data_IF_638052823719
#
_entry.id   IF_638052823719
#
_cell.length_a   1.000
_cell.length_b   1.000
_cell.length_c   1.000
_cell.angle_alpha   90.00
_cell.angle_beta   90.00
_cell.angle_gamma   90.00
#
_symmetry.space_group_name_H-M   'P 1'
#
loop_
_entity.id
_entity.type
_entity.pdbx_description
1 polymer ?
#
# COMPACT_ATOMS: atom_id res chain seq x y z
N UNK A 1 -15.97 59.86 -16.86
CA UNK A 1 -16.78 58.98 -16.45
C UNK A 1 -16.14 59.08 -14.52
N UNK A 2 -16.62 59.75 -13.69
CA UNK A 2 -16.33 60.23 -12.68
C UNK A 2 -16.39 59.17 -11.48
N UNK A 3 -15.18 58.19 -11.19
CA UNK A 3 -15.90 56.56 -10.18
C UNK A 3 -16.31 57.01 -8.62
N UNK A 4 -16.01 58.26 -8.28
CA UNK A 4 -16.19 58.87 -6.75
C UNK A 4 -17.44 58.85 -6.25
N UNK A 5 -18.72 58.73 -7.44
CA UNK A 5 -20.10 58.84 -6.97
C UNK A 5 -20.51 57.47 -6.64
N UNK A 6 -20.12 56.21 -6.62
CA UNK A 6 -20.97 55.39 -6.51
C UNK A 6 -20.77 54.15 -5.14
N UNK A 7 -20.00 55.05 -3.97
CA UNK A 7 -19.68 54.73 -2.87
C UNK A 7 -20.26 54.99 -1.61
N UNK A 8 -21.49 56.02 -1.59
CA UNK A 8 -22.07 56.25 -0.67
C UNK A 8 -22.57 55.82 0.03
N UNK A 9 -22.38 54.44 0.50
CA UNK A 9 -23.27 53.78 1.47
C UNK A 9 -24.11 54.43 2.57
N UNK A 10 -25.52 54.44 2.59
CA UNK A 10 -26.60 54.97 3.40
C UNK A 10 -26.52 54.68 4.84
N UNK A 11 -26.49 55.84 5.83
CA UNK A 11 -25.56 55.37 7.25
C UNK A 11 -26.79 54.75 7.88
N UNK A 12 -26.57 53.74 8.23
CA UNK A 12 -26.80 52.70 9.52
C UNK A 12 -27.66 53.43 10.54
N UNK A 13 -29.41 52.72 10.60
CA UNK A 13 -30.19 53.46 11.73
C UNK A 13 -29.47 53.07 13.38
N UNK A 14 -29.28 53.83 13.90
CA UNK A 14 -28.89 53.57 15.46
C UNK A 14 -29.88 52.44 16.01
N UNK A 15 -29.82 51.86 16.54
CA UNK A 15 -30.54 50.80 17.06
C UNK A 15 -30.43 51.35 18.32
N UNK A 16 -31.49 51.59 19.62
CA UNK A 16 -31.20 51.66 21.15
C UNK A 16 -30.64 49.83 21.73
N UNK A 17 -29.64 50.26 22.86
CA UNK A 17 -29.18 49.09 23.23
C UNK A 17 -30.20 48.39 24.01
N UNK A 18 -30.05 46.83 23.32
CA UNK A 18 -30.76 45.92 24.11
C UNK A 18 -30.14 45.11 24.86
N UNK A 19 -30.48 44.94 26.11
CA UNK A 19 -30.23 44.13 27.14
C UNK A 19 -30.11 43.00 27.05
N UNK A 20 -29.06 42.16 26.01
CA UNK A 20 -28.75 40.97 25.84
C UNK A 20 -28.24 40.26 27.12
N UNK A 21 -28.64 38.87 27.79
CA UNK A 21 -27.89 38.52 28.95
C UNK A 21 -26.69 37.70 28.30
N UNK A 22 -25.99 37.71 29.28
CA UNK A 22 -24.81 37.25 28.60
C UNK A 22 -24.52 35.27 28.23
N UNK A 23 -24.15 35.52 27.43
CA UNK A 23 -24.09 34.18 26.27
C UNK A 23 -23.45 33.23 27.80
N UNK A 24 -24.13 31.93 27.71
CA UNK A 24 -23.33 31.19 28.38
C UNK A 24 -22.24 30.82 27.94
N UNK A 25 -20.97 30.77 29.12
CA UNK A 25 -19.59 30.28 29.19
C UNK A 25 -19.58 29.64 27.77
N UNK A 26 -18.94 29.38 26.74
CA UNK A 26 -19.04 28.77 25.30
C UNK A 26 -17.74 27.38 25.89
N UNK A 27 -16.96 27.57 26.84
CA UNK A 27 -15.87 27.13 26.73
C UNK A 27 -15.88 25.19 27.12
N UNK A 28 -17.59 25.31 28.02
CA UNK A 28 -17.56 24.07 28.71
C UNK A 28 -18.40 22.82 27.88
N UNK A 29 -18.88 23.71 26.48
CA UNK A 29 -19.44 22.52 25.74
C UNK A 29 -18.76 22.30 24.76
N UNK A 30 -17.55 22.56 24.50
CA UNK A 30 -16.46 21.89 23.39
C UNK A 30 -15.68 20.48 23.69
N UNK A 31 -15.91 20.50 25.43
CA UNK A 31 -14.78 19.48 25.85
C UNK A 31 -15.15 17.60 24.98
N UNK A 32 -16.87 17.02 24.68
CA UNK A 32 -17.65 15.78 24.74
C UNK A 32 -17.40 15.03 23.06
N UNK A 33 -17.69 16.73 22.59
CA UNK A 33 -17.96 15.99 20.78
C UNK A 33 -16.29 15.51 20.25
N UNK A 34 -16.36 14.32 20.13
CA UNK A 34 -15.18 13.83 19.03
C UNK A 34 -14.82 15.31 17.94
N UNK A 35 -13.92 15.63 18.06
CA UNK A 35 -13.27 15.95 16.99
C UNK A 35 -13.07 16.06 15.66
N UNK A 36 -14.27 16.47 14.84
CA UNK A 36 -15.18 16.15 13.45
C UNK A 36 -13.15 16.32 12.35
N UNK A 37 -12.39 17.19 12.93
CA UNK A 37 -11.62 17.17 12.11
C UNK A 37 -10.29 16.11 12.55
N UNK A 38 -10.73 15.57 13.91
CA UNK A 38 -9.49 14.67 14.01
C UNK A 38 -9.99 13.11 12.84
N UNK A 39 -10.92 13.25 13.00
CA UNK A 39 -11.64 12.35 11.25
C UNK A 39 -10.56 12.31 10.25
N UNK A 40 -10.38 13.95 9.89
CA UNK A 40 -9.75 14.45 8.62
C UNK A 40 -8.85 14.33 8.84
N UNK A 41 -7.79 14.33 9.42
CA UNK A 41 -6.51 14.19 9.45
C UNK A 41 -5.67 12.62 8.76
N UNK A 42 -6.13 11.90 9.03
CA UNK A 42 -6.44 10.72 8.46
C UNK A 42 -6.71 10.15 6.87
N UNK A 43 -7.23 11.29 6.25
CA UNK A 43 -7.25 11.35 4.68
C UNK A 43 -6.34 11.87 4.03
N UNK A 44 -5.38 10.87 3.51
CA UNK A 44 -4.08 11.72 2.22
C UNK A 44 -4.63 11.82 1.30
N UNK A 45 -4.45 12.60 0.83
CA UNK A 45 -4.71 12.75 -0.51
C UNK A 45 -3.37 11.90 -1.41
N UNK A 46 -3.34 11.17 -2.18
CA UNK A 46 -2.51 10.53 -3.25
C UNK A 46 -2.13 11.64 -4.59
N UNK A 47 -0.63 11.26 -4.83
CA UNK A 47 -0.42 12.19 -5.91
C UNK A 47 -1.31 12.24 -7.26
N UNK A 48 -2.34 11.45 -7.33
CA UNK A 48 -3.50 10.87 -8.23
C UNK A 48 -4.59 11.85 -7.69
N UNK A 49 -4.50 12.00 -6.80
CA UNK A 49 -5.85 13.02 -6.45
C UNK A 49 -7.11 11.90 -5.54
N UNK A 50 -6.43 10.57 -5.25
CA UNK A 50 -7.32 9.91 -4.56
C UNK A 50 -7.60 9.93 -2.68
N UNK A 51 -8.33 10.20 -2.41
CA UNK A 51 -8.44 10.18 -0.74
C UNK A 51 -8.52 9.00 -0.71
N UNK A 52 -7.03 8.29 0.27
CA UNK A 52 -6.76 7.44 1.16
C UNK A 52 -6.66 7.30 2.83
N UNK A 53 -8.15 6.57 2.80
CA UNK A 53 -8.86 6.16 4.40
C UNK A 53 -7.91 5.20 4.97
N UNK A 54 -7.19 5.76 5.66
CA UNK A 54 -6.16 5.18 6.96
C UNK A 54 -6.78 4.31 7.94
N UNK A 55 -8.38 4.78 8.38
CA UNK A 55 -8.96 4.22 9.34
C UNK A 55 -9.99 3.32 8.86
N UNK A 56 -9.68 2.66 7.37
CA UNK A 56 -10.02 1.40 6.65
C UNK A 56 -9.75 0.28 6.81
N UNK A 57 -8.29 0.15 6.93
CA UNK A 57 -7.96 -1.10 7.80
C UNK A 57 -8.12 -1.14 8.81
N UNK A 58 -8.13 -0.04 9.94
CA UNK A 58 -8.47 0.15 11.41
C UNK A 58 -9.62 -0.67 11.54
N UNK A 59 -10.90 -0.17 10.79
CA UNK A 59 -12.52 -0.45 10.53
C UNK A 59 -12.40 -2.33 10.36
N UNK A 60 -11.38 -2.69 9.22
CA UNK A 60 -11.61 -4.02 8.73
C UNK A 60 -10.99 -4.56 9.80
N UNK A 61 -9.91 -4.62 10.19
CA UNK A 61 -9.27 -5.29 11.52
C UNK A 61 -10.27 -5.60 12.48
N UNK A 62 -10.89 -4.72 13.21
CA UNK A 62 -11.96 -4.51 13.89
C UNK A 62 -12.79 -5.78 13.57
N UNK A 63 -13.06 -5.27 12.57
CA UNK A 63 -14.39 -6.46 11.96
C UNK A 63 -14.08 -7.75 12.13
N UNK A 64 -12.96 -8.48 11.38
CA UNK A 64 -12.20 -9.16 11.17
C UNK A 64 -11.85 -10.46 12.65
N UNK A 65 -10.95 -9.54 13.66
CA UNK A 65 -11.16 -9.86 14.74
C UNK A 65 -12.11 -9.95 16.04
N UNK A 66 -13.28 -9.32 15.50
CA UNK A 66 -14.81 -9.52 15.91
C UNK A 66 -15.48 -10.99 15.31
N UNK A 67 -15.26 -11.48 14.35
CA UNK A 67 -15.87 -12.75 13.60
C UNK A 67 -15.17 -14.04 13.82
N UNK A 68 -16.22 -14.40 14.72
CA UNK A 68 -16.10 -15.71 15.55
C UNK A 68 -15.44 -16.94 14.79
N UNK A 69 -15.91 -17.04 13.17
CA UNK A 69 -15.49 -18.21 12.23
C UNK A 69 -14.45 -18.03 11.77
N UNK A 70 -14.12 -16.82 11.60
CA UNK A 70 -12.57 -16.19 11.10
C UNK A 70 -11.33 -16.89 12.53
N UNK A 71 -11.50 -16.87 13.42
CA UNK A 71 -10.87 -16.81 14.57
C UNK A 71 -10.95 -17.59 14.87
N UNK A 72 -11.99 -18.70 14.48
CA UNK A 72 -11.94 -19.95 14.50
C UNK A 72 -10.93 -20.74 13.82
N UNK A 73 -11.17 -21.05 12.33
CA UNK A 73 -10.59 -21.23 11.63
C UNK A 73 -8.91 -21.16 11.40
N UNK A 74 -8.27 -19.58 11.89
CA UNK A 74 -7.16 -19.17 12.08
C UNK A 74 -6.29 -19.80 13.50
N UNK A 75 -7.20 -20.09 14.68
CA UNK A 75 -6.72 -21.15 15.34
C UNK A 75 -6.57 -22.34 15.10
N UNK A 76 -7.33 -23.17 14.51
CA UNK A 76 -6.89 -24.56 14.14
C UNK A 76 -6.19 -24.37 12.72
N UNK A 77 -5.82 -23.31 12.57
CA UNK A 77 -4.56 -22.87 11.14
C UNK A 77 -4.93 -23.33 9.70
N UNK A 78 -6.22 -23.44 9.82
CA UNK A 78 -6.70 -23.59 8.31
C UNK A 78 -7.20 -22.38 7.80
N UNK A 79 -5.61 -21.99 7.54
CA UNK A 79 -5.84 -20.47 6.27
C UNK A 79 -6.59 -20.25 5.42
N UNK A 80 -6.26 -21.82 4.46
CA UNK A 80 -6.95 -21.77 3.02
C UNK A 80 -8.85 -21.71 2.88
N UNK A 81 -9.38 -22.11 4.06
CA UNK A 81 -10.97 -21.77 4.63
C UNK A 81 -10.85 -20.25 5.24
N UNK A 82 -10.34 -19.84 6.04
CA UNK A 82 -10.39 -18.58 6.55
C UNK A 82 -10.14 -17.54 5.19
N UNK A 83 -9.70 -17.76 4.24
CA UNK A 83 -9.44 -16.62 3.07
C UNK A 83 -10.51 -16.67 2.24
N UNK A 84 -11.08 -18.11 1.89
CA UNK A 84 -12.25 -18.52 1.20
C UNK A 84 -13.46 -17.59 1.77
N UNK A 85 -13.54 -17.73 2.98
CA UNK A 85 -14.59 -17.35 3.79
C UNK A 85 -14.53 -15.87 3.94
N UNK A 86 -13.43 -14.98 4.02
CA UNK A 86 -12.97 -13.46 3.80
C UNK A 86 -13.50 -13.28 2.45
N UNK A 87 -12.87 -13.91 1.08
CA UNK A 87 -13.44 -13.53 -0.14
C UNK A 87 -15.26 -13.49 -0.35
N UNK A 88 -15.73 -14.55 0.47
CA UNK A 88 -16.87 -14.73 0.09
C UNK A 88 -17.87 -14.05 0.71
N UNK A 89 -17.60 -13.25 2.23
CA UNK A 89 -17.97 -13.31 3.38
C UNK A 89 -17.92 -11.29 3.56
N UNK A 90 -17.26 -11.41 3.38
CA UNK A 90 -16.09 -9.93 3.91
C UNK A 90 -16.17 -8.80 2.41
N UNK A 91 -14.98 -9.56 2.04
CA UNK A 91 -14.24 -8.76 0.88
C UNK A 91 -15.24 -8.61 -0.23
N UNK A 92 -15.21 -7.32 -1.63
CA UNK A 92 -15.82 -7.46 -2.86
C UNK A 92 -17.39 -7.53 -2.78
N UNK A 93 -17.75 -7.21 -1.83
CA UNK A 93 -19.58 -7.34 -1.48
C UNK A 93 -20.06 -5.34 -1.91
N UNK A 94 -20.91 -6.04 -2.76
CA UNK A 94 -21.60 -4.34 -3.31
C UNK A 94 -21.91 -3.49 -1.50
N UNK A 95 -22.27 -3.89 -1.08
CA UNK A 95 -22.48 -3.67 0.65
C UNK A 95 -21.27 -3.18 1.54
N UNK A 96 -20.51 -3.23 1.14
CA UNK A 96 -19.19 -3.61 1.92
C UNK A 96 -18.08 -2.92 1.57
N UNK A 97 -17.69 -1.44 1.99
CA UNK A 97 -16.46 -0.63 1.14
C UNK A 97 -14.98 -1.68 1.44
N UNK A 98 -14.76 -2.87 2.18
CA UNK A 98 -13.49 -3.31 1.45
C UNK A 98 -13.54 -4.39 0.95
N UNK A 99 -12.40 -3.83 -0.20
CA UNK A 99 -11.82 -4.53 -1.15
C UNK A 99 -9.95 -4.38 -1.20
N UNK A 100 -9.44 -5.80 -1.08
CA UNK A 100 -8.12 -6.17 -1.17
C UNK A 100 -6.89 -4.02 -1.89
N UNK A 101 -7.35 -3.90 -2.28
CA UNK A 101 -6.86 -2.62 -3.53
C UNK A 101 -7.51 -1.61 -2.61
N UNK A 102 -7.98 -1.36 -1.92
CA UNK A 102 -8.51 -0.36 -0.82
C UNK A 102 -7.67 -0.14 0.24
N UNK A 103 -7.84 -1.82 0.91
CA UNK A 103 -7.14 -1.93 1.78
C UNK A 103 -5.51 -2.10 1.60
N UNK A 104 -5.21 -2.21 0.24
CA UNK A 104 -3.90 -2.20 0.10
C UNK A 104 -3.14 -0.48 0.05
N UNK A 105 -4.01 0.38 -0.40
CA UNK A 105 -3.97 2.10 -0.71
C UNK A 105 -4.03 2.56 1.51
N UNK A 106 -4.64 1.75 2.04
CA UNK A 106 -4.77 2.25 3.57
C UNK A 106 -4.04 1.78 4.30
N UNK A 107 -2.80 1.06 3.86
CA UNK A 107 -1.82 0.38 4.51
C UNK A 107 -0.62 0.98 3.72
N UNK A 108 -0.48 1.91 2.63
CA UNK A 108 0.16 2.65 2.02
C UNK A 108 1.43 1.52 1.36
N UNK A 109 1.07 0.33 0.94
CA UNK A 109 1.68 -0.60 0.33
C UNK A 109 2.15 -0.37 -1.17
N UNK A 110 2.95 -0.79 -1.55
CA UNK A 110 3.64 -0.42 -3.30
C UNK A 110 3.22 -1.47 -4.02
N UNK A 111 3.14 -2.39 -3.38
CA UNK A 111 3.11 -3.61 -4.34
C UNK A 111 1.26 -4.55 -3.71
N UNK A 112 1.22 -5.54 -4.64
CA UNK A 112 -0.35 -6.28 -4.65
C UNK A 112 -0.06 -7.22 -2.97
N UNK A 113 -1.18 -7.08 -2.11
CA UNK A 113 -1.56 -7.05 -1.30
C UNK A 113 -2.50 -8.87 -0.85
N UNK A 114 -2.03 -9.69 -0.49
CA UNK A 114 -2.61 -10.78 -0.23
C UNK A 114 -3.79 -11.05 1.13
N UNK A 115 -5.11 -12.60 0.67
CA UNK A 115 -5.60 -12.26 1.84
C UNK A 115 -4.85 -13.01 2.88
N UNK A 116 -3.54 -13.59 2.64
CA UNK A 116 -3.06 -14.66 3.07
C UNK A 116 -2.47 -13.31 4.56
N UNK A 117 -1.70 -12.48 3.84
CA UNK A 117 -0.44 -11.48 3.92
C UNK A 117 -1.76 -10.31 5.68
N UNK A 118 -2.82 -10.12 4.98
CA UNK A 118 -4.06 -9.58 5.80
C UNK A 118 -4.51 -10.34 6.99
N UNK A 119 -4.54 -11.69 6.87
CA UNK A 119 -5.24 -12.50 7.49
C UNK A 119 -4.10 -12.35 8.91
N UNK A 120 -2.84 -12.80 8.60
CA UNK A 120 -1.44 -13.12 9.25
C UNK A 120 -1.44 -11.83 10.28
N UNK A 121 -1.62 -10.78 9.50
CA UNK A 121 -1.19 -10.04 9.69
C UNK A 121 -2.78 -8.74 11.10
N UNK A 122 -3.36 -9.25 10.70
CA UNK A 122 -4.96 -9.17 11.57
C UNK A 122 -4.98 -9.77 12.61
N UNK A 123 -4.17 -10.80 13.04
CA UNK A 123 -4.22 -12.20 14.54
C UNK A 123 -2.85 -12.01 14.92
N UNK A 124 -2.15 -11.13 14.30
CA UNK A 124 -0.48 -11.17 14.87
C UNK A 124 0.11 -12.26 14.83
N UNK A 125 0.33 -12.56 13.29
CA UNK A 125 1.44 -13.58 13.00
C UNK A 125 2.68 -13.17 12.61
N UNK A 126 2.42 -11.12 12.09
CA UNK A 126 2.97 -10.52 11.35
C UNK A 126 2.60 -9.49 12.04
N UNK A 127 4.34 -9.05 12.32
CA UNK A 127 4.08 -7.84 13.23
C UNK A 127 3.44 -6.31 11.56
N UNK A 128 4.25 -6.65 10.55
CA UNK A 128 3.84 -5.61 9.69
C UNK A 128 3.58 -6.34 8.38
N UNK A 129 3.08 -5.76 7.68
CA UNK A 129 3.16 -6.45 5.68
C UNK A 129 4.41 -5.93 5.09
N UNK A 130 5.32 -6.47 4.79
CA UNK A 130 5.97 -6.12 3.82
C UNK A 130 6.05 -5.30 2.88
N UNK A 131 6.85 -4.56 2.60
CA UNK A 131 6.83 -3.61 1.42
C UNK A 131 7.41 -4.21 0.37
N UNK A 132 7.24 -3.75 -1.01
CA UNK A 132 7.87 -4.61 -2.39
C UNK A 132 9.58 -4.82 -2.28
N UNK A 133 9.77 -3.63 -1.75
CA UNK A 133 11.80 -3.73 -1.39
C UNK A 133 12.08 -4.83 -0.38
N UNK A 134 11.50 -4.94 0.79
CA UNK A 134 11.55 -5.74 1.94
C UNK A 134 11.67 -7.52 0.99
N UNK A 135 10.37 -7.25 0.34
CA UNK A 135 10.08 -8.62 0.07
C UNK A 135 11.05 -9.07 -1.17
N UNK A 136 12.02 -8.26 -2.02
CA UNK A 136 13.21 -8.56 -2.83
C UNK A 136 13.89 -8.69 -2.07
N UNK A 137 14.57 -7.96 -1.18
CA UNK A 137 15.68 -8.03 -0.29
C UNK A 137 15.56 -9.53 0.12
N UNK A 138 14.56 -10.09 1.07
CA UNK A 138 14.37 -11.01 1.38
C UNK A 138 14.81 -12.34 -0.07
N UNK A 139 13.81 -12.22 -0.54
CA UNK A 139 14.27 -13.32 -1.46
C UNK A 139 15.49 -13.26 -2.63
N UNK A 140 15.97 -12.22 -2.25
CA UNK A 140 17.44 -12.17 -3.05
C UNK A 140 18.63 -12.77 -1.79
N UNK A 141 18.32 -12.34 -0.68
CA UNK A 141 19.43 -13.11 0.51
C UNK A 141 19.06 -14.99 0.07
N UNK A 142 17.80 -15.52 -0.33
CA UNK A 142 17.62 -16.25 -0.21
C UNK A 142 18.62 -17.31 -1.57
N UNK A 143 18.33 -16.29 -2.64
CA UNK A 143 19.09 -16.53 -3.95
C UNK A 143 20.70 -16.41 -3.53
N UNK A 144 20.91 -15.54 -3.15
CA UNK A 144 22.37 -15.63 -2.42
C UNK A 144 23.05 -16.54 -1.58
N UNK A 145 22.19 -17.12 -0.94
CA UNK A 145 22.46 -18.30 0.25
C UNK A 145 22.38 -19.80 -0.96
N UNK A 146 21.97 -19.13 -2.34
CA UNK A 146 21.70 -20.50 -2.81
C UNK A 146 23.03 -20.91 -4.20
N UNK A 147 22.95 -19.63 -4.71
CA UNK A 147 24.05 -19.34 -6.18
C UNK A 147 25.02 -18.86 -5.53
N UNK A 148 25.62 -18.44 -4.26
CA UNK A 148 26.48 -17.52 -3.81
C UNK A 148 27.40 -16.71 -4.97
N UNK A 149 27.11 -16.08 -5.68
CA UNK A 149 27.78 -15.06 -6.21
C UNK A 149 29.14 -14.76 -5.50
N UNK A 150 30.14 -14.49 -6.48
CA UNK A 150 31.01 -13.67 -6.27
C UNK A 150 30.98 -12.10 -5.49
N UNK A 151 31.46 -11.67 -4.48
CA UNK A 151 31.40 -10.29 -4.16
C UNK A 151 31.71 -8.99 -5.59
N UNK A 152 32.69 -9.74 -6.30
CA UNK A 152 32.93 -8.58 -7.66
C UNK A 152 31.44 -8.27 -8.24
N UNK A 153 31.01 -9.33 -8.30
CA UNK A 153 29.67 -9.72 -9.07
C UNK A 153 28.01 -9.06 -8.47
N UNK A 154 28.36 -9.32 -6.64
CA UNK A 154 27.02 -9.03 -6.06
C UNK A 154 26.35 -8.04 -6.21
N UNK A 155 26.40 -6.84 -6.75
CA UNK A 155 25.92 -5.78 -7.35
C UNK A 155 24.95 -6.32 -7.97
N UNK A 156 25.71 -6.33 -9.21
CA UNK A 156 25.06 -6.71 -10.95
C UNK A 156 23.88 -7.95 -10.85
N UNK A 157 24.60 -8.89 -9.80
CA UNK A 157 23.70 -9.83 -9.74
C UNK A 157 21.74 -9.65 -8.77
N UNK A 158 22.41 -8.64 -7.45
CA UNK A 158 21.13 -8.26 -7.56
C UNK A 158 20.32 -7.72 -8.18
N UNK A 159 21.06 -6.30 -8.97
CA UNK A 159 20.25 -5.71 -9.62
C UNK A 159 19.53 -6.26 -10.83
N UNK A 160 20.38 -7.33 -11.75
CA UNK A 160 19.24 -8.32 -12.54
C UNK A 160 18.24 -9.26 -11.81
N UNK A 161 18.71 -9.25 -10.58
CA UNK A 161 17.25 -9.89 -9.80
C UNK A 161 16.22 -9.35 -9.56
N UNK A 162 16.27 -8.03 -9.35
CA UNK A 162 15.17 -7.06 -8.63
C UNK A 162 14.63 -6.66 -10.30
N UNK A 163 15.68 -6.53 -10.90
CA UNK A 163 15.01 -6.07 -12.53
C UNK A 163 14.12 -7.44 -12.82
N UNK A 164 14.77 -7.77 -13.12
CA UNK A 164 13.80 -9.47 -13.82
C UNK A 164 12.46 -9.73 -13.29
N UNK A 165 12.48 -9.60 -11.53
CA UNK A 165 11.56 -9.52 -10.47
C UNK A 165 10.19 -9.00 -10.67
N UNK A 166 10.55 -7.13 -11.16
CA UNK A 166 9.46 -6.23 -10.97
C UNK A 166 9.20 -5.77 -12.61
N UNK A 167 10.01 -6.08 -13.40
CA UNK A 167 9.83 -5.35 -14.71
C UNK A 167 9.59 -6.59 -15.76
N UNK A 168 8.59 -6.32 -16.00
CA UNK A 168 8.26 -6.92 -17.22
C UNK A 168 8.94 -7.12 -18.45
N UNK A 169 9.46 -5.77 -19.24
CA UNK A 169 9.87 -5.78 -20.27
C UNK A 169 11.60 -6.15 -20.32
N UNK A 170 12.21 -6.12 -18.75
CA UNK A 170 13.34 -6.59 -18.91
C UNK A 170 13.37 -8.33 -18.73
N UNK A 171 12.38 -8.48 -17.99
CA UNK A 171 11.77 -10.43 -17.85
C UNK A 171 11.65 -10.77 -19.48
N UNK A 172 10.57 -10.31 -20.39
CA UNK A 172 10.33 -10.33 -21.53
C UNK A 172 11.92 -10.41 -22.65
N UNK A 173 12.62 -9.22 -22.95
CA UNK A 173 14.07 -9.44 -23.09
C UNK A 173 15.00 -10.89 -22.93
N UNK A 174 14.48 -10.79 -21.64
CA UNK A 174 15.57 -12.25 -21.17
C UNK A 174 15.02 -13.99 -21.72
N UNK A 175 13.91 -13.78 -20.84
CA UNK A 175 13.42 -14.79 -21.64
C UNK A 175 12.98 -15.09 -23.13
N UNK A 176 12.69 -14.29 -23.98
CA UNK A 176 13.18 -14.30 -25.01
C UNK A 176 14.16 -14.30 -25.92
N UNK A 177 15.40 -14.55 -25.52
CA UNK A 177 16.94 -14.21 -25.61
C UNK A 177 16.96 -12.98 -26.39
N UNK A 178 16.22 -11.80 -26.31
CA UNK A 178 16.79 -10.53 -27.05
C UNK A 178 17.57 -9.67 -26.37
N UNK A 179 18.83 -10.45 -26.04
CA UNK A 179 20.16 -9.80 -25.38
C UNK A 179 20.71 -8.76 -26.36
N UNK A 180 20.38 -8.25 -27.80
CA UNK A 180 20.92 -6.84 -27.99
C UNK A 180 19.60 -5.61 -27.79
N UNK A 181 18.82 -6.08 -27.13
CA UNK A 181 17.79 -4.77 -26.89
C UNK A 181 18.00 -4.63 -25.32
N UNK A 182 19.05 -5.51 -24.52
CA UNK A 182 19.11 -5.47 -23.41
C UNK A 182 20.40 -4.05 -22.95
N UNK A 183 21.08 -3.65 -24.69
CA UNK A 183 21.54 -2.88 -24.34
C UNK A 183 21.48 -1.08 -23.96
N UNK A 184 20.27 -1.00 -24.24
CA UNK A 184 19.32 0.08 -23.78
C UNK A 184 18.59 -0.24 -22.61
N UNK A 185 18.43 -0.73 -21.86
CA UNK A 185 17.68 -1.41 -20.64
C UNK A 185 18.50 -0.78 -19.73
N UNK A 186 18.02 -0.36 -18.51
CA UNK A 186 19.12 0.17 -17.66
C UNK A 186 19.84 -0.79 -17.00
N UNK A 187 19.15 -1.82 -16.67
CA UNK A 187 20.12 -2.84 -15.73
C UNK A 187 20.64 -4.17 -16.91
N UNK A 188 20.88 -3.14 -18.38
CA UNK A 188 21.43 -4.15 -19.65
C UNK A 188 22.99 -4.74 -19.28
N UNK A 189 23.66 -3.60 -18.67
CA UNK A 189 24.80 -3.97 -18.21
C UNK A 189 25.12 -4.30 -16.48
N UNK A 190 24.46 -4.93 -15.86
CA UNK A 190 24.41 -5.51 -15.04
C UNK A 190 24.19 -7.01 -15.53
N UNK A 191 23.28 -7.37 -16.61
CA UNK A 191 23.25 -8.04 -16.91
C UNK A 191 24.55 -9.06 -17.55
N UNK A 192 25.16 -8.17 -18.64
CA UNK A 192 26.47 -8.18 -19.19
C UNK A 192 27.54 -8.52 -17.92
N UNK A 193 27.57 -8.00 -16.87
CA UNK A 193 28.74 -8.36 -16.23
C UNK A 193 28.48 -9.73 -15.47
N UNK A 194 27.71 -10.24 -15.65
CA UNK A 194 27.22 -11.86 -14.96
C UNK A 194 28.02 -12.32 -15.56
N UNK A 195 28.24 -13.79 -14.85
CA UNK A 195 29.17 -15.21 -16.10
C UNK A 195 27.32 -15.83 -16.51
N UNK A 196 28.25 -16.67 -17.39
CA UNK A 196 27.26 -17.34 -17.93
C UNK A 196 26.33 -18.32 -17.60
N UNK A 197 26.71 -18.78 -16.11
CA UNK A 197 25.93 -19.59 -15.17
C UNK A 197 25.31 -18.74 -14.38
N UNK A 198 25.49 -17.46 -14.02
CA UNK A 198 23.98 -16.72 -13.51
C UNK A 198 23.16 -16.09 -14.06
N UNK A 199 23.71 -15.32 -15.48
CA UNK A 199 22.32 -15.15 -16.34
C UNK A 199 21.38 -16.12 -16.78
N UNK A 200 21.62 -17.38 -16.78
CA UNK A 200 20.99 -19.04 -16.55
C UNK A 200 20.10 -18.97 -15.07
N UNK A 201 20.83 -19.19 -14.17
CA UNK A 201 20.43 -19.29 -12.70
C UNK A 201 19.49 -18.70 -11.84
N UNK A 202 19.78 -17.12 -12.40
CA UNK A 202 19.00 -15.98 -11.50
C UNK A 202 17.11 -16.27 -12.32
N UNK A 203 17.58 -16.02 -13.49
CA UNK A 203 16.14 -16.05 -13.97
C UNK A 203 15.63 -17.49 -13.80
N UNK A 204 16.38 -18.65 -13.58
CA UNK A 204 15.53 -20.19 -13.28
C UNK A 204 15.38 -20.10 -11.88
N UNK A 205 16.11 -19.73 -10.97
CA UNK A 205 15.71 -19.71 -9.70
C UNK A 205 14.18 -18.55 -9.29
N UNK A 206 14.07 -17.69 -9.51
CA UNK A 206 13.13 -16.42 -9.89
C UNK A 206 11.75 -17.42 -10.06
N UNK A 207 11.83 -18.01 -11.51
CA UNK A 207 10.44 -18.97 -11.69
C UNK A 207 10.10 -19.65 -10.84
N UNK A 208 11.23 -20.65 -10.39
CA UNK A 208 11.07 -21.86 -9.34
C UNK A 208 10.45 -21.41 -8.39
N UNK A 209 11.44 -20.48 -7.62
CA UNK A 209 11.23 -20.32 -5.95
C UNK A 209 10.31 -18.84 -5.42
N UNK A 210 10.13 -17.69 -6.81
CA UNK A 210 9.43 -16.43 -6.33
C UNK A 210 8.20 -16.35 -6.66
N UNK A 211 7.68 -16.04 -5.98
CA UNK A 211 6.06 -15.72 -6.38
C UNK A 211 6.07 -14.46 -6.97
N UNK A 212 6.27 -13.82 -7.78
CA UNK A 212 6.12 -13.01 -9.07
C UNK A 212 5.04 -11.75 -8.66
N UNK A 213 4.08 -12.74 -8.60
CA UNK A 213 2.56 -11.96 -8.21
C UNK A 213 2.33 -11.21 -7.21
N UNK A 214 3.26 -11.65 -5.78
CA UNK A 214 3.72 -11.25 -4.90
C UNK A 214 4.34 -9.54 -4.94
N UNK A 215 5.23 -9.44 -6.41
CA UNK A 215 6.43 -8.02 -6.20
C UNK A 215 5.65 -7.71 -7.16
N UNK A 216 4.79 -7.76 -7.89
CA UNK A 216 4.08 -6.95 -8.89
C UNK A 216 3.74 -5.43 -8.49
N UNK A 217 4.06 -4.76 -9.13
CA UNK A 217 3.74 -3.06 -8.81
C UNK A 217 2.07 -3.09 -9.50
N UNK A 218 1.65 -2.09 -8.57
CA UNK A 218 -0.24 -1.95 -8.67
C UNK A 218 -0.06 -0.52 -8.71
#
# INVERSE_FOLDING_TARGET
FDYDEVLKLPAKPTEPPVDTPNPPDIDEVISTAPDPLAELKEILISDQGMKIDRNLYRSFRKKISDDKIIKDLVNQQNFQEAETYLKDKVLDKPQEFFTIEKLRRSLGLDRRLTVSELLLHVFGHIEHIPSQRECLEEEFDKLDSALSPDDSIYGSAKEVFEAYAVDDEFRDLIDSRRYAELGVHPSGDAFKNLSPELKQSIPAYIRENVNLERLENV
#
